data_IF_078982194182
#
_entry.id   IF_078982194182
#
_cell.length_a   1.000
_cell.length_b   1.000
_cell.length_c   1.000
_cell.angle_alpha   90.00
_cell.angle_beta   90.00
_cell.angle_gamma   90.00
#
_symmetry.space_group_name_H-M   'P 1'
#
loop_
_entity.id
_entity.type
_entity.pdbx_description
1 polymer ?
#
# COMPACT_ATOMS: atom_id res chain seq x y z
N UNK A 1 3.41 32.76 17.53
CA UNK A 1 4.46 32.39 17.16
C UNK A 1 5.30 31.53 17.52
N UNK A 2 5.01 30.96 18.29
CA UNK A 2 6.13 29.51 19.32
C UNK A 2 4.81 28.52 18.66
N UNK A 3 3.97 28.78 18.50
CA UNK A 3 2.90 27.35 18.57
C UNK A 3 2.73 27.42 16.51
N UNK A 4 2.88 28.62 15.99
CA UNK A 4 3.02 28.33 14.61
C UNK A 4 4.55 27.32 14.46
N UNK A 5 5.15 27.48 14.78
CA UNK A 5 6.55 26.55 14.54
C UNK A 5 6.68 25.25 15.03
N UNK A 6 5.91 25.31 16.17
CA UNK A 6 5.57 23.61 16.91
C UNK A 6 4.67 22.80 16.14
N UNK A 7 3.57 23.59 16.02
CA UNK A 7 2.56 22.94 14.59
C UNK A 7 3.46 22.84 13.25
N UNK A 8 3.81 23.31 12.52
CA UNK A 8 4.59 23.53 11.30
C UNK A 8 5.75 22.37 11.46
N UNK A 9 6.45 22.14 12.41
CA UNK A 9 7.18 20.99 13.03
C UNK A 9 7.19 19.45 12.96
N UNK A 10 5.26 19.80 13.56
CA UNK A 10 4.78 18.51 14.22
C UNK A 10 3.86 18.09 12.24
N UNK A 11 3.38 19.10 11.36
CA UNK A 11 3.05 18.76 9.99
C UNK A 11 3.75 18.23 9.47
N UNK A 12 4.82 18.61 8.95
CA UNK A 12 6.12 18.53 8.58
C UNK A 12 6.76 16.37 8.45
N UNK A 13 6.79 16.26 10.39
CA UNK A 13 7.06 14.83 10.60
C UNK A 13 5.94 13.97 10.31
N UNK A 14 4.67 14.14 10.50
CA UNK A 14 3.27 13.70 9.88
C UNK A 14 3.48 13.12 8.33
N UNK A 15 3.46 14.65 7.64
CA UNK A 15 3.70 14.74 6.25
C UNK A 15 4.88 13.55 5.37
N UNK A 16 5.78 14.09 6.14
CA UNK A 16 7.65 12.66 6.47
C UNK A 16 6.81 11.15 6.86
N UNK A 17 6.43 11.43 7.82
CA UNK A 17 5.93 9.76 8.14
C UNK A 17 4.60 9.17 7.50
N UNK A 18 3.73 9.82 6.86
CA UNK A 18 2.75 9.07 5.49
C UNK A 18 3.14 9.02 4.24
N UNK A 19 4.40 9.37 3.47
CA UNK A 19 5.41 9.71 2.49
C UNK A 19 5.82 8.23 2.83
N UNK A 20 6.43 7.80 3.76
CA UNK A 20 7.11 6.40 3.79
C UNK A 20 5.98 5.42 3.83
N UNK A 21 4.86 5.67 4.85
CA UNK A 21 4.46 4.44 4.22
C UNK A 21 3.25 4.59 3.56
N UNK A 22 3.27 5.53 2.42
CA UNK A 22 2.83 5.36 1.40
C UNK A 22 3.53 4.47 -0.01
N UNK A 23 4.92 4.68 0.27
CA UNK A 23 6.14 3.90 -0.60
C UNK A 23 6.20 2.65 0.02
N UNK A 24 6.03 2.28 1.31
CA UNK A 24 6.22 0.99 1.66
C UNK A 24 4.79 0.18 1.15
N UNK A 25 3.92 0.86 1.41
CA UNK A 25 2.41 0.40 0.94
C UNK A 25 2.37 -0.15 -0.49
N UNK A 26 2.90 0.72 -1.52
CA UNK A 26 3.43 0.53 -3.00
C UNK A 26 4.02 -0.58 -3.07
N UNK A 27 5.26 -1.15 -2.21
CA UNK A 27 6.15 -1.95 -2.15
C UNK A 27 5.66 -2.98 -1.98
N UNK A 28 4.65 -3.32 -1.07
CA UNK A 28 3.90 -4.67 -0.08
C UNK A 28 2.94 -5.11 -1.67
N UNK A 29 2.28 -3.64 -2.03
CA UNK A 29 1.57 -4.09 -3.40
C UNK A 29 1.86 -4.84 -4.39
N UNK A 30 3.07 -4.88 -4.41
CA UNK A 30 3.59 -5.48 -5.86
C UNK A 30 3.17 -7.50 -4.99
N UNK A 31 2.82 -7.43 -4.02
CA UNK A 31 3.45 -8.81 -3.80
C UNK A 31 4.30 -9.85 -3.86
N UNK A 32 4.16 -10.68 -4.73
CA UNK A 32 5.47 -11.58 -5.13
C UNK A 32 6.32 -10.67 -6.61
N UNK A 33 6.67 -9.38 -6.47
CA UNK A 33 7.10 -8.75 -7.56
C UNK A 33 6.41 -8.50 -9.01
N UNK A 34 6.92 -8.20 -9.54
CA UNK A 34 6.58 -7.79 -11.11
C UNK A 34 6.70 -9.64 -12.33
N UNK A 35 7.77 -9.74 -11.78
CA UNK A 35 8.06 -11.14 -12.19
C UNK A 35 6.81 -12.28 -12.19
N UNK A 36 6.40 -12.30 -10.33
CA UNK A 36 5.05 -13.01 -10.16
C UNK A 36 3.78 -12.59 -10.83
N UNK A 37 3.65 -11.28 -10.99
CA UNK A 37 3.01 -10.62 -11.50
C UNK A 37 2.66 -10.95 -13.07
N UNK A 38 3.50 -10.96 -13.92
CA UNK A 38 3.90 -11.46 -15.00
C UNK A 38 3.38 -12.34 -15.65
N UNK A 39 3.72 -13.38 -14.73
CA UNK A 39 3.72 -15.00 -14.76
C UNK A 39 1.84 -15.47 -14.28
N UNK A 40 1.50 -14.70 -13.72
CA UNK A 40 -0.23 -14.99 -13.95
C UNK A 40 -0.90 -14.36 -14.92
N UNK A 41 -0.45 -13.52 -14.90
CA UNK A 41 -0.98 -12.71 -16.51
C UNK A 41 -0.78 -13.30 -18.08
N UNK A 42 0.39 -14.48 -17.89
CA UNK A 42 0.83 -15.29 -18.89
C UNK A 42 -0.20 -16.38 -18.77
N UNK A 43 -0.58 -16.65 -17.38
CA UNK A 43 -1.43 -17.63 -17.92
C UNK A 43 -2.76 -17.38 -17.59
N UNK A 44 -3.17 -16.10 -18.25
CA UNK A 44 -4.35 -15.67 -17.88
C UNK A 44 -5.45 -15.64 -16.59
N UNK A 45 -4.20 -15.51 -15.98
CA UNK A 45 -5.18 -14.88 -14.28
C UNK A 45 -5.16 -14.21 -13.92
N UNK A 46 -5.79 -13.34 -13.12
CA UNK A 46 -5.53 -11.89 -12.41
C UNK A 46 -4.71 -12.38 -11.18
N UNK A 47 -4.42 -11.64 -10.98
CA UNK A 47 -3.99 -11.34 -9.12
C UNK A 47 -4.86 -11.59 -7.86
N UNK A 48 -3.97 -11.07 -6.95
CA UNK A 48 -5.22 -11.55 -5.74
C UNK A 48 -6.20 -10.19 -5.55
N UNK A 49 -5.24 -9.00 -5.91
CA UNK A 49 -5.53 -7.89 -5.89
C UNK A 49 -6.64 -7.59 -6.87
N UNK A 50 -6.39 -7.38 -8.21
CA UNK A 50 -7.49 -7.72 -9.60
C UNK A 50 -8.84 -8.53 -9.07
N UNK A 51 -8.21 -9.44 -8.96
CA UNK A 51 -9.69 -10.26 -8.16
C UNK A 51 -10.55 -9.72 -6.76
N UNK A 52 -9.96 -9.01 -6.00
CA UNK A 52 -10.63 -8.22 -5.29
C UNK A 52 -11.26 -7.11 -6.12
N UNK A 53 -10.66 -6.30 -6.98
CA UNK A 53 -11.42 -5.35 -7.67
C UNK A 53 -12.08 -5.50 -8.15
N UNK A 54 -12.04 -6.81 -9.38
CA UNK A 54 -13.03 -7.53 -10.28
C UNK A 54 -14.60 -7.96 -9.09
N UNK A 55 -13.88 -8.10 -7.96
CA UNK A 55 -15.72 -8.46 -7.55
C UNK A 55 -16.05 -7.41 -6.48
N UNK A 56 -15.51 -6.24 -6.63
CA UNK A 56 -16.17 -4.98 -5.56
C UNK A 56 -16.86 -4.42 -6.27
N UNK A 57 -18.05 -3.81 -5.61
CA UNK A 57 -18.85 -2.74 -6.85
C UNK A 57 -17.82 -1.85 -6.89
N UNK A 58 -18.37 -1.05 -7.94
CA UNK A 58 -17.14 -0.09 -8.32
C UNK A 58 -18.31 1.40 -7.74
N UNK A 59 -16.72 2.25 -7.60
CA UNK A 59 -16.85 3.43 -6.97
C UNK A 59 -17.59 3.32 -5.24
N UNK A 60 -17.28 2.05 -5.06
CA UNK A 60 -17.54 1.65 -3.17
C UNK A 60 -16.43 1.54 -2.68
N UNK A 61 -16.19 1.84 -1.37
CA UNK A 61 -14.90 2.03 -0.63
C UNK A 61 -14.49 0.68 -0.04
N UNK A 62 -13.24 0.42 -0.30
CA UNK A 62 -12.91 -0.71 -0.10
C UNK A 62 -12.01 -0.37 0.99
N UNK A 63 -11.81 -1.54 2.08
CA UNK A 63 -10.67 -1.80 3.67
C UNK A 63 -9.87 -2.68 3.98
N UNK A 64 -8.92 -2.30 3.06
CA UNK A 64 -7.65 -3.52 3.39
C UNK A 64 -7.04 -3.70 4.59
N UNK A 65 -7.16 -4.60 5.08
CA UNK A 65 -6.63 -4.88 6.41
C UNK A 65 -5.32 -5.99 6.20
N UNK A 66 -4.45 -5.72 7.72
CA UNK A 66 -3.45 -6.28 7.36
C UNK A 66 -2.03 -6.29 6.29
N UNK A 67 -2.15 -5.28 5.38
CA UNK A 67 -1.70 -4.84 4.53
C UNK A 67 -0.14 -5.04 4.31
N UNK A 68 0.55 -4.85 5.66
CA UNK A 68 1.56 -4.84 6.18
C UNK A 68 1.94 -6.57 6.85
N UNK A 69 1.03 -7.49 6.85
CA UNK A 69 1.39 -8.68 7.85
C UNK A 69 2.88 -9.33 6.75
N UNK A 70 3.32 -10.06 8.17
CA UNK A 70 5.02 -10.53 7.49
C UNK A 70 6.04 -9.01 6.60
N UNK A 71 5.70 -7.87 6.55
CA UNK A 71 6.42 -7.18 6.58
C UNK A 71 8.01 -7.38 7.49
N UNK A 72 9.09 -7.51 6.91
CA UNK A 72 10.28 -7.81 7.65
C UNK A 72 10.31 -8.48 8.59
N UNK A 73 9.55 -9.56 8.51
CA UNK A 73 9.32 -11.07 9.51
C UNK A 73 10.31 -12.15 9.00
N UNK A 74 10.34 -12.37 7.47
CA UNK A 74 11.01 -13.33 6.94
C UNK A 74 12.24 -13.30 6.39
N UNK A 75 13.16 -13.78 6.28
CA UNK A 75 14.11 -14.12 5.54
C UNK A 75 14.27 -14.66 4.30
#
# INVERSE_FOLDING_TARGET
>A
MNQDIEFNRNEDVMKTSISKLKKRLSEVSQGGGKKAIDKQHEKNKLTARERIAYLCDDGKPFMEIGSFAGYEMYA
#
